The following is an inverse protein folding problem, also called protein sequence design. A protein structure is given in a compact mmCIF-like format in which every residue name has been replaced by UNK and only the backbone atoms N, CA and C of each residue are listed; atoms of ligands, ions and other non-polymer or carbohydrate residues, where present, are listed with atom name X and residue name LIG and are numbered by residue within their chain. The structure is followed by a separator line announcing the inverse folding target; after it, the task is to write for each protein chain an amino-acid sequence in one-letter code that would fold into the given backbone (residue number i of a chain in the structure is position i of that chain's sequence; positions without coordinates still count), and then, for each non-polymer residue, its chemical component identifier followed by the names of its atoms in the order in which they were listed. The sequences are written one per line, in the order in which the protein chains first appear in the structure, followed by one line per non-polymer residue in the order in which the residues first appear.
data_IF_248594357509
#
_entry.id   IF_248594357509
#
_cell.length_a   1.000
_cell.length_b   1.000
_cell.length_c   1.000
_cell.angle_alpha   90.00
_cell.angle_beta   90.00
_cell.angle_gamma   90.00
#
_symmetry.space_group_name_H-M   'P 1'
#
loop_
_entity.id
_entity.type
_entity.pdbx_description
1 polymer ?
#
# COMPACT_ATOMS: atom_id res chain seq x y z
N UNK A 1 19.27 3.92 -0.85
CA UNK A 1 19.60 3.08 0.72
C UNK A 1 20.48 4.34 1.27
N UNK A 2 21.94 4.85 0.60
CA UNK A 2 23.04 5.72 0.87
C UNK A 2 22.36 6.74 1.44
N UNK A 3 21.34 7.63 0.60
CA UNK A 3 20.89 9.09 0.89
C UNK A 3 19.65 8.66 2.37
N UNK A 4 19.55 7.67 2.62
CA UNK A 4 18.86 7.41 3.63
C UNK A 4 19.89 7.32 5.66
N UNK A 5 20.76 6.70 5.00
CA UNK A 5 21.42 6.65 6.31
C UNK A 5 22.16 7.95 6.51
N UNK A 6 22.74 8.41 5.24
CA UNK A 6 23.03 9.98 5.38
C UNK A 6 22.25 11.43 6.09
N UNK A 7 21.24 10.97 5.98
CA UNK A 7 19.81 11.69 6.57
C UNK A 7 19.86 11.14 7.84
N UNK A 8 20.39 9.84 8.26
CA UNK A 8 20.04 9.84 9.54
C UNK A 8 21.78 10.24 10.41
N UNK A 9 22.26 10.20 9.44
CA UNK A 9 23.91 10.88 10.12
C UNK A 9 23.83 12.24 9.94
N UNK A 10 22.82 13.46 9.76
CA UNK A 10 22.87 14.21 9.67
C UNK A 10 21.91 14.81 11.18
N UNK A 11 21.57 13.81 11.90
CA UNK A 11 20.60 13.87 12.74
C UNK A 11 19.38 13.68 12.80
N UNK A 12 18.87 13.57 11.53
CA UNK A 12 17.48 13.36 10.82
C UNK A 12 16.80 11.58 11.64
N UNK A 13 15.69 11.92 12.51
CA UNK A 13 14.74 10.90 13.23
C UNK A 13 14.40 10.13 12.17
N UNK A 14 15.34 9.26 12.39
CA UNK A 14 14.44 7.95 11.11
C UNK A 14 12.98 7.29 11.43
N UNK A 15 12.24 7.92 12.50
CA UNK A 15 11.12 8.00 12.19
C UNK A 15 9.71 8.86 11.10
N UNK A 16 10.95 9.71 11.01
CA UNK A 16 10.38 10.95 10.12
C UNK A 16 10.74 10.63 8.52
N UNK A 17 11.21 9.22 8.42
CA UNK A 17 11.97 8.88 6.91
C UNK A 17 10.63 7.21 6.51
N UNK A 18 10.55 7.83 5.80
CA UNK A 18 9.53 6.76 4.73
C UNK A 18 10.44 6.36 3.07
N UNK A 19 11.08 5.20 3.10
CA UNK A 19 11.37 4.50 2.15
C UNK A 19 10.29 3.37 1.35
N UNK A 20 9.85 3.69 -0.01
CA UNK A 20 9.09 2.77 -0.04
C UNK A 20 9.76 2.53 -1.79
N UNK A 21 9.37 0.91 -1.91
CA UNK A 21 9.75 0.28 -3.30
C UNK A 21 8.08 -1.11 -3.66
N UNK A 22 8.55 -1.56 -4.74
CA UNK A 22 7.15 -2.60 -5.40
C UNK A 22 7.48 -3.91 -4.71
N UNK A 23 8.71 -4.34 -4.38
CA UNK A 23 8.82 -5.89 -4.05
C UNK A 23 9.27 -6.18 -2.86
N UNK A 24 8.59 -6.96 -1.98
CA UNK A 24 9.23 -7.63 -0.75
C UNK A 24 10.32 -8.00 -0.98
N UNK A 25 11.14 -8.23 -1.48
CA UNK A 25 12.45 -8.53 -1.66
C UNK A 25 13.41 -7.13 -1.86
N UNK A 26 13.12 -6.31 -2.47
CA UNK A 26 13.91 -5.10 -2.73
C UNK A 26 13.53 -4.35 -1.59
N UNK A 27 12.22 -4.44 -0.92
CA UNK A 27 12.63 -3.70 0.52
C UNK A 27 13.57 -4.27 1.71
N UNK A 28 13.41 -5.66 1.76
CA UNK A 28 14.50 -6.53 2.34
C UNK A 28 15.47 -6.24 2.22
N UNK A 29 15.71 -5.79 0.86
CA UNK A 29 17.67 -5.82 0.25
C UNK A 29 17.87 -4.44 0.94
N UNK A 30 17.03 -3.46 0.25
CA UNK A 30 17.00 -1.99 0.77
C UNK A 30 17.68 -1.85 2.73
N UNK A 31 16.38 -2.48 3.39
CA UNK A 31 16.54 -2.39 5.11
C UNK A 31 18.52 -3.34 5.34
N UNK A 32 18.01 -4.63 4.62
CA UNK A 32 19.77 -5.07 5.40
C UNK A 32 21.22 -3.96 4.42
N UNK A 33 21.03 -3.46 2.89
CA UNK A 33 21.99 -2.42 3.42
C UNK A 33 22.05 -0.93 3.83
N UNK A 34 20.81 -0.45 4.30
CA UNK A 34 20.70 0.60 5.33
C UNK A 34 21.07 -0.01 6.65
N UNK A 35 20.71 -1.21 7.33
CA UNK A 35 21.43 -1.28 8.55
C UNK A 35 23.13 -1.84 8.14
N UNK A 36 23.63 -2.01 7.64
CA UNK A 36 24.98 -2.32 6.86
C UNK A 36 25.49 -0.80 7.46
N UNK A 37 24.99 -0.01 6.10
CA UNK A 37 25.98 1.10 6.33
C UNK A 37 25.83 1.74 7.57
N UNK A 38 24.47 1.82 8.25
CA UNK A 38 24.34 2.74 9.50
C UNK A 38 25.86 1.51 10.86
N UNK A 39 25.52 0.28 11.08
CA UNK A 39 26.55 -0.29 11.72
C UNK A 39 28.00 0.29 11.22
N UNK A 40 28.14 0.66 9.95
CA UNK A 40 29.95 0.46 9.20
C UNK A 40 29.82 2.09 9.38
N UNK A 41 28.80 2.88 9.42
CA UNK A 41 29.14 4.87 9.76
C UNK A 41 28.95 5.00 10.73
N UNK A 42 28.66 4.68 11.83
CA UNK A 42 28.70 4.17 13.26
C UNK A 42 30.27 3.95 13.70
N UNK A 43 31.27 3.58 12.48
CA UNK A 43 32.59 3.22 12.74
C UNK A 43 33.26 4.32 12.60
N UNK A 44 32.95 5.51 11.33
CA UNK A 44 33.15 6.43 10.95
C UNK A 44 33.00 7.75 11.53
N UNK A 45 32.10 7.68 12.61
CA UNK A 45 31.51 8.70 13.62
C UNK A 45 32.27 8.28 14.81
N UNK A 46 32.94 7.18 15.30
CA UNK A 46 33.65 6.39 16.22
C UNK A 46 34.69 7.76 16.48
N UNK A 47 35.16 8.70 16.41
CA UNK A 47 35.97 9.77 16.58
C UNK A 47 35.43 10.90 17.82
N UNK A 48 34.24 10.28 17.98
CA UNK A 48 33.84 11.43 18.79
C UNK A 48 32.75 10.47 19.82
N UNK A 49 33.06 10.11 21.35
CA UNK A 49 32.18 10.31 22.34
C UNK A 49 31.58 8.90 22.55
N UNK A 50 32.50 8.36 24.02
CA UNK A 50 32.20 6.89 24.36
C UNK A 50 30.80 6.71 24.99
N UNK A 51 29.75 7.10 24.41
CA UNK A 51 28.41 7.07 24.93
C UNK A 51 27.52 6.85 23.89
N UNK A 52 27.70 6.57 22.39
CA UNK A 52 26.48 6.07 22.25
C UNK A 52 26.01 4.22 22.10
N UNK A 53 24.66 4.44 22.33
CA UNK A 53 24.46 3.50 22.98
C UNK A 53 23.90 2.78 21.48
N UNK A 54 23.85 1.20 21.01
CA UNK A 54 23.57 0.63 19.37
C UNK A 54 22.29 1.43 19.30
N UNK A 55 21.84 1.75 17.77
CA UNK A 55 20.73 2.46 17.53
C UNK A 55 19.86 0.81 17.80
N UNK A 56 18.50 1.51 18.83
CA UNK A 56 17.79 0.63 19.06
C UNK A 56 16.22 0.39 18.00
N UNK A 57 16.21 -0.62 17.96
CA UNK A 57 15.03 -0.89 17.10
C UNK A 57 14.00 -0.18 16.20
N UNK A 58 14.06 0.58 17.77
CA UNK A 58 12.89 1.83 17.71
C UNK A 58 13.32 2.64 16.66
N UNK A 59 14.44 3.07 16.42
CA UNK A 59 15.06 4.10 15.42
C UNK A 59 15.73 3.71 14.08
N UNK A 60 14.87 2.68 13.54
CA UNK A 60 14.96 2.58 12.01
C UNK A 60 13.93 3.32 11.53
N UNK A 61 13.97 3.44 10.09
CA UNK A 61 13.45 4.17 9.73
C UNK A 61 12.01 3.08 8.93
N UNK A 62 10.81 3.72 8.09
CA UNK A 62 10.28 2.54 7.29
C UNK A 62 10.45 2.07 5.82
N UNK A 63 10.73 0.88 6.41
CA UNK A 63 11.27 0.62 4.83
C UNK A 63 10.72 -0.76 3.93
N UNK A 64 10.07 -0.65 3.18
CA UNK A 64 9.21 -1.62 2.49
C UNK A 64 8.11 -1.32 1.41
N UNK A 65 6.97 -2.29 0.89
CA UNK A 65 6.66 -1.44 -0.31
C UNK A 65 5.26 -0.52 0.58
N UNK A 66 4.52 0.04 -0.97
CA UNK A 66 3.53 0.69 -0.72
C UNK A 66 2.50 0.04 0.20
N UNK A 67 2.41 -1.29 0.10
CA UNK A 67 1.05 -2.08 0.46
C UNK A 67 1.63 -2.17 1.48
N UNK A 68 2.63 -2.86 2.21
CA UNK A 68 3.35 -2.79 3.40
C UNK A 68 2.90 -1.88 4.71
N UNK A 69 2.86 -0.59 4.21
CA UNK A 69 3.06 0.72 4.39
C UNK A 69 1.50 0.89 4.86
N UNK A 70 0.39 0.84 4.15
CA UNK A 70 -0.48 0.90 3.61
C UNK A 70 -1.87 -0.28 4.80
N UNK A 71 -1.03 -1.34 4.76
CA UNK A 71 -1.68 -2.19 5.47
C UNK A 71 -1.30 -1.97 6.76
N UNK A 72 -0.12 -1.27 7.51
CA UNK A 72 0.25 -1.23 8.67
C UNK A 72 -0.41 0.06 9.05
N UNK A 73 -0.81 0.58 8.57
CA UNK A 73 -1.35 2.30 8.81
C UNK A 73 -2.88 2.10 8.70
N UNK A 74 -3.64 1.25 7.78
CA UNK A 74 -5.01 0.84 8.07
C UNK A 74 -5.06 -0.02 9.19
N UNK A 75 -4.51 -1.36 9.50
CA UNK A 75 -4.37 -2.05 11.19
C UNK A 75 -4.98 -0.75 12.18
N UNK A 76 -4.01 0.34 12.20
CA UNK A 76 -4.28 1.28 13.53
C UNK A 76 -5.50 2.39 12.96
N UNK A 77 -5.58 2.72 11.66
CA UNK A 77 -7.16 4.09 11.81
C UNK A 77 -7.47 3.43 10.94
N UNK A 78 -7.44 2.00 10.34
CA UNK A 78 -8.55 1.59 9.34
C UNK A 78 -10.54 1.64 10.15
N UNK A 79 -10.34 2.12 11.05
CA UNK A 79 -11.41 1.93 11.97
C UNK A 79 -12.40 3.42 11.50
N UNK A 80 -11.60 4.29 11.15
CA UNK A 80 -12.25 5.27 10.55
C UNK A 80 -12.85 5.31 9.27
N UNK A 81 -12.85 4.49 8.54
CA UNK A 81 -13.19 4.21 7.09
C UNK A 81 -14.26 2.56 7.74
N UNK A 82 -14.35 2.17 8.80
CA UNK A 82 -15.47 1.32 8.76
C UNK A 82 -14.41 -0.13 8.46
N UNK A 83 -13.29 -0.12 8.65
CA UNK A 83 -12.20 -1.49 8.06
C UNK A 83 -11.89 -1.90 9.85
N UNK A 84 -12.20 -2.85 10.07
CA UNK A 84 -11.49 -3.53 11.38
C UNK A 84 -10.19 -3.86 11.96
N UNK A 85 -9.87 -3.81 12.42
CA UNK A 85 -8.40 -3.73 12.78
C UNK A 85 -7.71 -5.19 12.43
N UNK A 86 -9.00 -6.34 12.85
CA UNK A 86 -8.12 -7.46 12.38
C UNK A 86 -8.81 -7.75 11.04
N UNK A 87 -8.48 -7.43 10.54
CA UNK A 87 -9.66 -7.51 8.59
C UNK A 87 -8.32 -8.72 7.65
N UNK A 88 -8.82 -8.81 7.06
CA UNK A 88 -8.24 -9.84 6.16
C UNK A 88 -7.38 -9.70 4.75
N UNK A 89 -6.30 -10.07 4.67
CA UNK A 89 -6.08 -9.68 3.24
C UNK A 89 -6.02 -10.75 2.15
N UNK A 90 -6.87 -10.89 1.50
CA UNK A 90 -6.91 -11.79 0.18
C UNK A 90 -5.85 -11.85 -0.94
N UNK A 91 -5.20 -12.78 -1.05
CA UNK A 91 -3.83 -12.75 -2.18
C UNK A 91 -5.06 -13.19 -3.43
N UNK A 92 -4.03 -13.15 -4.56
CA UNK A 92 -4.40 -13.53 -5.74
C UNK A 92 -5.57 -15.04 -6.46
N UNK A 93 -5.11 -15.33 -5.42
CA UNK A 93 -5.76 -16.97 -5.49
C UNK A 93 -7.44 -16.91 -5.08
N UNK A 94 -7.23 -15.98 -3.67
CA UNK A 94 -8.63 -15.61 -2.67
C UNK A 94 -9.69 -14.45 -3.59
N UNK A 95 -8.90 -13.78 -4.33
CA UNK A 95 -9.29 -12.91 -4.84
C UNK A 95 -9.82 -13.64 -6.07
N UNK A 96 -8.96 -14.42 -6.93
CA UNK A 96 -9.93 -15.05 -8.14
C UNK A 96 -11.08 -16.14 -7.73
N UNK A 97 -10.42 -16.36 -6.45
CA UNK A 97 -12.00 -17.79 -5.66
C UNK A 97 -13.20 -16.84 -6.05
N UNK A 98 -13.30 -15.48 -5.17
CA UNK A 98 -14.39 -14.75 -5.02
C UNK A 98 -14.71 -14.33 -6.29
N UNK A 99 -14.31 -13.77 -7.30
CA UNK A 99 -14.61 -13.91 -8.62
C UNK A 99 -15.29 -14.69 -9.28
N UNK A 100 -14.69 -15.45 -9.13
CA UNK A 100 -15.37 -17.15 -9.71
C UNK A 100 -17.01 -17.65 -9.31
N UNK A 101 -16.56 -17.42 -7.83
CA UNK A 101 -17.92 -17.38 -7.13
C UNK A 101 -18.95 -16.46 -7.70
N UNK A 102 -18.40 -15.24 -7.64
CA UNK A 102 -19.86 -13.90 -8.04
C UNK A 102 -20.28 -14.22 -9.32
N UNK A 103 -19.34 -14.44 -10.47
CA UNK A 103 -19.96 -14.48 -11.57
C UNK A 103 -21.07 -15.64 -11.72
N UNK A 104 -20.39 -16.89 -11.35
CA UNK A 104 -21.50 -17.94 -11.28
C UNK A 104 -22.83 -17.79 -10.23
N UNK A 105 -23.07 -16.87 -9.07
CA UNK A 105 -23.98 -16.99 -8.53
C UNK A 105 -24.81 -15.82 -9.57
N UNK A 106 -24.39 -15.11 -10.45
CA UNK A 106 -24.66 -13.82 -11.51
C UNK A 106 -24.95 -14.62 -12.54
N UNK A 107 -24.86 -15.74 -13.27
CA UNK A 107 -25.05 -16.97 -14.23
C UNK A 107 -24.18 -16.18 -15.47
N UNK A 108 -23.34 -15.50 -15.13
CA UNK A 108 -22.26 -15.40 -15.91
C UNK A 108 -21.40 -16.83 -16.50
N UNK A 109 -21.45 -16.44 -17.48
CA UNK A 109 -20.39 -17.55 -18.37
C UNK A 109 -18.89 -17.31 -18.41
N UNK A 110 -17.90 -17.95 -17.57
CA UNK A 110 -16.82 -18.04 -17.21
C UNK A 110 -15.74 -18.73 -18.51
N UNK A 111 -16.85 -18.90 -19.33
CA UNK A 111 -15.76 -19.43 -21.10
C UNK A 111 -15.83 -18.10 -21.44
N UNK A 112 -17.12 -16.94 -21.50
CA UNK A 112 -17.11 -15.90 -22.41
C UNK A 112 -16.52 -14.98 -22.04
N UNK A 113 -16.23 -14.93 -20.12
CA UNK A 113 -15.71 -13.87 -19.56
C UNK A 113 -14.54 -14.84 -18.68
N UNK A 114 -13.28 -14.65 -19.01
CA UNK A 114 -12.32 -14.98 -18.30
C UNK A 114 -12.46 -14.59 -16.38
N UNK A 115 -12.61 -15.43 -15.29
CA UNK A 115 -12.80 -14.35 -13.96
C UNK A 115 -11.06 -13.45 -14.16
N UNK A 116 -9.54 -14.37 -14.83
CA UNK A 116 -8.86 -13.14 -13.68
C UNK A 116 -8.58 -12.08 -15.19
N UNK A 117 -9.60 -12.04 -16.52
CA UNK A 117 -9.62 -10.83 -17.35
C UNK A 117 -11.03 -9.50 -16.51
N UNK A 118 -11.50 -10.53 -15.50
CA UNK A 118 -12.33 -9.23 -14.66
C UNK A 118 -11.54 -9.03 -13.39
N UNK A 119 -11.10 -9.77 -13.02
CA UNK A 119 -10.24 -9.33 -11.76
C UNK A 119 -9.01 -8.12 -11.96
N UNK A 120 -8.50 -8.76 -12.90
CA UNK A 120 -7.54 -7.81 -13.87
C UNK A 120 -8.16 -6.39 -14.25
N UNK A 121 -9.56 -6.21 -14.46
CA UNK A 121 -10.19 -4.71 -14.81
C UNK A 121 -10.45 -3.67 -13.25
N UNK A 122 -11.00 -5.17 -12.53
CA UNK A 122 -10.91 -4.38 -10.97
C UNK A 122 -9.45 -3.89 -10.28
N UNK A 123 -8.73 -4.51 -10.51
CA UNK A 123 -7.43 -4.05 -10.38
C UNK A 123 -7.32 -2.74 -11.22
N UNK A 124 -6.88 -2.90 -11.97
CA UNK A 124 -6.50 -1.60 -12.88
C UNK A 124 -7.89 -0.02 -12.49
N UNK A 125 -8.94 -0.51 -12.53
CA UNK A 125 -9.84 0.58 -11.59
C UNK A 125 -9.72 0.85 -10.10
N UNK A 126 -9.23 0.03 -9.17
CA UNK A 126 -8.62 0.27 -8.19
C UNK A 126 -7.63 1.18 -8.39
N UNK A 127 -6.64 0.68 -8.99
CA UNK A 127 -5.09 1.01 -9.38
C UNK A 127 -5.13 2.70 -9.69
N UNK A 128 -6.71 2.85 -10.19
CA UNK A 128 -7.06 4.41 -10.83
C UNK A 128 -7.77 5.31 -9.84
N UNK A 129 -7.81 4.50 -8.46
CA UNK A 129 -8.63 5.06 -7.43
C UNK A 129 -10.28 5.64 -7.63
N UNK A 130 -11.02 4.31 -8.52
CA UNK A 130 -12.15 4.03 -9.50
C UNK A 130 -13.07 3.46 -8.35
N UNK A 131 -13.58 3.87 -7.52
CA UNK A 131 -14.75 2.61 -7.03
C UNK A 131 -15.75 1.89 -7.99
N UNK A 132 -16.39 1.10 -7.51
CA UNK A 132 -17.22 0.34 -8.97
C UNK A 132 -18.57 1.51 -9.17
N UNK A 133 -18.77 2.66 -8.66
CA UNK A 133 -19.67 3.51 -9.35
C UNK A 133 -19.21 5.09 -10.59
N UNK A 134 -17.61 5.10 -9.47
CA UNK A 134 -16.90 5.87 -10.92
C UNK A 134 -16.62 5.03 -11.90
N UNK A 135 -16.08 3.01 -11.47
CA UNK A 135 -15.78 2.68 -13.20
C UNK A 135 -16.75 2.27 -13.66
N UNK A 136 -18.21 2.70 -13.45
CA UNK A 136 -19.56 1.87 -13.69
C UNK A 136 -19.56 3.55 -15.30
N UNK A 137 -19.08 4.56 -14.82
CA UNK A 137 -18.80 5.99 -15.78
C UNK A 137 -18.42 5.55 -17.59
N UNK A 138 -17.27 4.89 -16.70
CA UNK A 138 -15.58 4.47 -18.08
C UNK A 138 -15.73 3.28 -18.77
N UNK A 139 -17.18 2.22 -18.49
CA UNK A 139 -16.93 0.97 -18.66
C UNK A 139 -17.78 1.15 -19.88
N UNK A 140 -17.29 0.41 -20.66
CA UNK A 140 -17.73 0.44 -22.13
C UNK A 140 -17.92 -0.95 -22.87
N UNK A 141 -19.14 -1.10 -23.07
CA UNK A 141 -19.43 -2.52 -24.13
C UNK A 141 -19.70 -3.84 -23.00
N UNK A 142 -19.78 -4.62 -23.50
CA UNK A 142 -20.73 -6.04 -22.65
C UNK A 142 -19.69 -6.36 -21.40
N UNK A 143 -18.56 -6.37 -21.74
CA UNK A 143 -17.30 -6.49 -21.06
C UNK A 143 -17.02 -5.66 -19.71
N UNK A 144 -17.50 -4.23 -20.35
CA UNK A 144 -17.06 -3.07 -18.91
C UNK A 144 -18.36 -3.20 -18.31
N UNK A 145 -19.47 -3.37 -18.58
CA UNK A 145 -20.85 -4.01 -17.83
C UNK A 145 -20.83 -4.65 -16.83
N UNK A 146 -20.35 -6.04 -17.46
CA UNK A 146 -20.00 -7.27 -16.81
C UNK A 146 -19.13 -6.90 -15.66
N UNK A 147 -17.53 -6.34 -15.60
CA UNK A 147 -16.62 -6.74 -15.10
C UNK A 147 -17.43 -5.15 -13.36
N UNK A 148 -18.03 -3.93 -14.25
CA UNK A 148 -19.00 -3.48 -13.14
C UNK A 148 -19.80 -3.92 -12.24
N UNK A 149 -20.54 -4.99 -12.75
CA UNK A 149 -21.56 -5.76 -11.99
C UNK A 149 -20.74 -6.76 -11.38
N UNK A 150 -19.50 -7.33 -11.58
CA UNK A 150 -18.83 -8.19 -10.55
C UNK A 150 -18.05 -7.37 -9.68
N UNK A 151 -17.72 -6.00 -9.94
CA UNK A 151 -17.19 -5.55 -9.21
C UNK A 151 -17.71 -4.95 -7.74
N UNK A 152 -19.17 -4.44 -8.41
CA UNK A 152 -20.13 -4.10 -7.28
C UNK A 152 -19.71 -4.94 -6.08
N UNK A 153 -20.20 -6.08 -6.68
CA UNK A 153 -20.39 -7.65 -5.66
C UNK A 153 -19.56 -8.11 -5.08
N UNK A 154 -17.91 -8.11 -5.42
CA UNK A 154 -16.81 -7.92 -5.11
C UNK A 154 -16.67 -7.49 -3.93
N UNK A 155 -16.80 -6.12 -4.12
CA UNK A 155 -16.41 -4.86 -2.53
C UNK A 155 -17.47 -5.54 -1.41
N UNK A 156 -18.58 -5.70 -2.22
CA UNK A 156 -19.39 -5.78 -1.19
C UNK A 156 -19.20 -7.12 -0.59
N UNK A 157 -18.75 -8.26 -0.94
CA UNK A 157 -18.50 -9.35 -0.21
C UNK A 157 -17.11 -9.38 0.22
N UNK A 158 -16.06 -8.56 0.23
CA UNK A 158 -15.08 -8.26 0.86
C UNK A 158 -15.07 -7.62 1.83
N UNK A 159 -16.42 -6.92 1.98
CA UNK A 159 -16.98 -5.46 3.25
C UNK A 159 -17.52 -6.35 3.88
N UNK A 160 -18.43 -7.28 3.86
CA UNK A 160 -19.28 -8.18 4.62
C UNK A 160 -18.40 -8.76 5.60
N UNK A 161 -17.42 -10.01 5.24
CA UNK A 161 -16.10 -10.27 6.32
C UNK A 161 -15.00 -9.39 6.93
N UNK A 162 -15.20 -8.09 6.15
CA UNK A 162 -14.12 -7.78 6.70
C UNK A 162 -12.76 -7.64 6.31
N UNK A 163 -12.36 -7.92 4.64
CA UNK A 163 -11.59 -8.13 3.64
C UNK A 163 -10.94 -7.32 3.09
N UNK A 164 -9.51 -7.18 2.69
CA UNK A 164 -9.21 -6.27 1.43
C UNK A 164 -8.80 -7.46 0.72
N UNK A 165 -8.45 -6.94 -0.24
CA UNK A 165 -7.66 -7.64 -1.74
C UNK A 165 -6.32 -6.47 -1.47
N UNK A 166 -5.10 -6.58 -2.46
CA UNK A 166 -3.50 -5.87 -2.08
C UNK A 166 -4.26 -4.16 -2.70
N UNK A 167 -5.14 -4.24 -3.87
CA UNK A 167 -5.52 -2.69 -4.35
C UNK A 167 -6.38 -2.03 -3.21
N UNK A 168 -6.89 -2.77 -2.61
CA UNK A 168 -7.87 -2.04 -1.69
C UNK A 168 -6.77 -1.06 -0.59
N UNK A 169 -6.02 -1.72 -0.23
CA UNK A 169 -4.58 -1.25 0.96
C UNK A 169 -4.62 0.02 0.38
N UNK A 170 -4.02 0.16 -0.94
CA UNK A 170 -3.66 1.43 -1.78
C UNK A 170 -4.88 2.58 -1.42
N UNK A 171 -6.11 2.10 -2.27
CA UNK A 171 -7.41 3.04 -2.14
C UNK A 171 -8.21 3.14 -1.39
N UNK A 172 -8.00 2.37 -0.04
CA UNK A 172 -8.43 2.63 1.49
C UNK A 172 -7.64 3.67 2.06
N UNK A 173 -6.22 3.63 2.17
CA UNK A 173 -5.69 4.66 2.23
C UNK A 173 -5.43 6.04 1.82
N UNK A 174 -5.78 6.41 0.28
CA UNK A 174 -6.00 7.56 0.23
C UNK A 174 -7.49 7.92 0.05
N UNK A 175 -8.39 7.04 0.57
CA UNK A 175 -10.10 7.26 0.64
C UNK A 175 -9.68 7.60 2.31
N UNK A 176 -8.80 7.52 3.48
CA UNK A 176 -8.89 7.33 4.61
C UNK A 176 -8.17 8.91 4.55
N UNK A 177 -6.73 9.12 4.03
CA UNK A 177 -6.46 10.62 3.86
C UNK A 177 -7.20 11.76 3.41
N UNK A 178 -7.99 11.68 2.29
CA UNK A 178 -9.11 12.20 1.98
C UNK A 178 -10.14 12.73 2.35
N UNK A 179 -10.72 11.95 3.57
CA UNK A 179 -11.98 11.40 4.54
C UNK A 179 -11.32 12.50 6.22
N UNK A 180 -10.09 12.12 6.23
CA UNK A 180 -9.89 12.23 7.43
C UNK A 180 -8.46 13.36 7.64
N UNK A 181 -8.96 14.77 7.13
CA UNK A 181 -7.79 15.39 7.38
C UNK A 181 -6.44 15.43 8.83
N UNK A 182 -6.90 15.34 10.14
CA UNK A 182 -6.21 14.96 11.08
C UNK A 182 -5.40 13.90 11.07
N UNK A 183 -6.06 12.73 10.61
CA UNK A 183 -5.24 11.55 10.38
C UNK A 183 -3.59 11.91 9.37
N UNK A 184 -4.47 12.09 8.00
CA UNK A 184 -3.19 12.92 7.00
C UNK A 184 -2.49 13.61 7.69
N UNK A 185 -2.53 14.81 8.29
CA UNK A 185 -1.82 15.47 9.02
C UNK A 185 -0.86 15.05 10.10
N UNK A 186 -1.42 14.12 10.76
CA UNK A 186 -0.73 13.53 11.70
C UNK A 186 1.01 12.37 10.97
N UNK A 187 0.43 11.89 9.71
CA UNK A 187 1.49 11.17 8.72
C UNK A 187 2.12 12.01 8.21
N UNK A 188 1.23 12.66 7.46
CA UNK A 188 2.58 14.09 6.83
C UNK A 188 4.00 14.73 7.63
N UNK A 189 3.38 15.27 8.58
CA UNK A 189 4.22 15.93 9.67
C UNK A 189 5.14 14.69 10.11
N UNK A 190 4.87 13.91 10.40
CA UNK A 190 5.74 12.64 11.15
C UNK A 190 6.78 12.83 9.49
N UNK A 191 6.14 12.27 8.49
CA UNK A 191 7.09 11.56 7.20
C UNK A 191 7.41 12.83 6.71
N UNK A 192 8.63 13.64 6.88
CA UNK A 192 9.41 14.60 6.38
C UNK A 192 10.54 14.20 5.14
N UNK A 193 10.24 12.46 4.82
CA UNK A 193 11.15 12.42 4.01
C UNK A 193 10.80 11.17 3.29
N UNK A 194 10.20 10.88 2.19
CA UNK A 194 9.67 9.98 1.30
C UNK A 194 10.09 9.84 0.26
N UNK A 195 10.89 8.79 0.51
CA UNK A 195 12.11 8.06 -1.06
C UNK A 195 11.24 6.94 -1.89
N UNK A 196 11.08 7.15 -2.71
CA UNK A 196 10.53 6.10 -3.92
C UNK A 196 11.59 5.57 -4.75
N UNK A 197 11.49 4.12 -4.30
CA UNK A 197 12.56 3.19 -5.63
C UNK A 197 11.18 2.92 -6.58
N UNK A 198 12.24 2.68 -7.57
CA UNK A 198 11.28 2.23 -9.11
C UNK A 198 10.34 3.51 -9.60
N UNK A 199 10.46 4.59 -9.48
CA UNK A 199 9.27 5.69 -9.55
C UNK A 199 8.46 5.76 -10.91
N UNK A 200 9.28 5.29 -11.87
CA UNK A 200 8.95 5.32 -13.25
C UNK A 200 7.34 4.04 -13.22
N UNK A 201 7.39 3.05 -12.09
CA UNK A 201 5.79 2.00 -12.21
C UNK A 201 5.27 2.52 -11.17
N UNK A 202 4.77 3.68 -11.32
CA UNK A 202 4.18 3.99 -10.18
C UNK A 202 2.60 4.20 -10.89
N UNK A 203 1.90 3.44 -10.45
CA UNK A 203 -0.10 3.69 -10.40
C UNK A 203 -0.46 5.16 -10.21
N UNK A 204 -1.26 5.58 -10.30
CA UNK A 204 -2.33 6.49 -9.77
C UNK A 204 -2.07 6.79 -8.42
N UNK A 205 -2.84 5.36 -7.59
CA UNK A 205 -3.43 5.58 -6.49
C UNK A 205 -1.48 5.59 -5.87
N UNK A 206 -0.74 5.02 -5.88
CA UNK A 206 0.63 4.94 -5.32
C UNK A 206 1.71 6.74 -5.48
N UNK A 207 0.74 7.22 -6.94
CA UNK A 207 1.47 8.64 -7.22
C UNK A 207 1.16 9.27 -6.05
N UNK A 208 -0.72 9.67 -6.05
CA UNK A 208 -1.13 10.16 -5.25
C UNK A 208 -1.30 10.17 -3.60
N UNK A 209 -0.52 8.62 -3.02
CA UNK A 209 -0.30 8.42 -1.64
C UNK A 209 0.86 9.46 -1.65
N UNK A 210 2.13 9.48 -2.54
CA UNK A 210 3.17 10.63 -2.52
C UNK A 210 2.50 11.94 -2.66
N UNK A 211 1.84 12.27 -2.97
CA UNK A 211 1.05 13.75 -2.72
C UNK A 211 0.70 14.21 -1.39
N UNK A 212 0.53 13.56 -0.60
CA UNK A 212 0.15 13.37 0.87
C UNK A 212 1.21 13.60 1.24
N UNK A 213 2.49 13.53 1.07
CA UNK A 213 3.74 13.48 2.40
C UNK A 213 4.96 15.29 1.61
#
# INVERSE_FOLDING_TARGET
THKVAYLISLGVSANSILAVTFTNKAGNEMKERIMKLLVHGSRFIEKQTENQKPIAANQFPFVGTFHAFCAKLLRIEGKYIGLPSGYLIYDSDDSLTLVKKIMKAAGIDTKHFRPSSILGAISSAKGELLDPEDYRQFARGYFGETATKVYVDYQQELSKIGACDFDDLLFKTVKLFEKNRNILEKYSSRFKYVLVDEYQDVNTAQYVLTLFF
#
